data_IF_878936659105
#
_entry.id   IF_878936659105
#
_cell.length_a   1.000
_cell.length_b   1.000
_cell.length_c   1.000
_cell.angle_alpha   90.00
_cell.angle_beta   90.00
_cell.angle_gamma   90.00
#
_symmetry.space_group_name_H-M   'P 1'
#
loop_
_entity.id
_entity.type
_entity.pdbx_description
1 polymer ?
2 non-polymer ?
3 water ?
#
# COMPACT_ATOMS: atom_id res chain seq x y z
N UNK A 7 -1.64 -15.67 18.20
CA UNK A 7 -2.02 -17.02 17.76
C UNK A 7 -2.76 -16.95 16.43
N UNK A 8 -2.52 -18.01 15.68
CA UNK A 8 -3.04 -18.25 14.36
C UNK A 8 -3.90 -19.51 14.42
N UNK A 9 -4.82 -19.63 13.46
CA UNK A 9 -5.61 -20.84 13.30
C UNK A 9 -4.75 -21.87 12.62
N UNK A 10 -5.14 -23.16 12.70
CA UNK A 10 -4.34 -24.16 12.00
C UNK A 10 -4.02 -23.81 10.56
N UNK A 11 -5.00 -23.44 9.75
CA UNK A 11 -4.70 -23.13 8.35
C UNK A 11 -3.86 -21.83 8.19
N UNK A 12 -4.02 -20.88 9.10
CA UNK A 12 -3.18 -19.66 9.03
C UNK A 12 -1.73 -20.02 9.38
N UNK A 13 -1.58 -20.82 10.43
CA UNK A 13 -0.25 -21.18 10.89
C UNK A 13 0.45 -21.96 9.76
N UNK A 14 -0.28 -22.83 9.06
CA UNK A 14 0.30 -23.57 7.93
C UNK A 14 0.74 -22.72 6.74
N UNK A 15 0.00 -21.66 6.45
CA UNK A 15 0.39 -20.88 5.30
C UNK A 15 1.64 -20.06 5.63
N UNK A 16 1.80 -19.69 6.89
CA UNK A 16 2.95 -18.91 7.29
C UNK A 16 4.19 -19.81 7.38
N UNK A 17 4.02 -21.04 7.84
CA UNK A 17 5.11 -22.02 7.75
C UNK A 17 5.58 -22.21 6.31
N UNK A 18 4.63 -22.33 5.40
CA UNK A 18 4.94 -22.49 3.99
C UNK A 18 5.69 -21.29 3.40
N UNK A 19 5.25 -20.08 3.74
CA UNK A 19 5.97 -18.92 3.24
C UNK A 19 7.40 -18.94 3.78
N UNK A 20 7.55 -19.37 5.03
CA UNK A 20 8.85 -19.33 5.68
C UNK A 20 9.89 -20.25 5.02
N UNK A 21 9.46 -21.22 4.23
CA UNK A 21 10.43 -22.02 3.47
C UNK A 21 11.17 -21.23 2.40
N UNK A 22 10.65 -20.03 2.08
CA UNK A 22 11.12 -19.30 0.93
C UNK A 22 11.81 -18.02 1.35
N UNK A 23 12.29 -17.95 2.60
CA UNK A 23 13.00 -16.76 3.08
C UNK A 23 14.19 -16.56 2.19
N UNK A 24 14.48 -15.31 1.84
CA UNK A 24 15.72 -14.98 1.10
C UNK A 24 16.96 -15.08 2.00
N UNK A 25 18.14 -15.08 1.40
CA UNK A 25 19.37 -15.08 2.20
C UNK A 25 19.55 -13.82 2.99
N UNK A 26 19.12 -12.71 2.41
CA UNK A 26 19.24 -11.45 3.09
C UNK A 26 17.88 -10.77 2.97
N UNK A 27 17.43 -10.06 4.03
CA UNK A 27 16.16 -9.31 3.81
C UNK A 27 16.39 -8.24 2.77
N UNK A 28 15.34 -7.98 1.99
CA UNK A 28 15.39 -6.94 0.96
C UNK A 28 15.17 -5.56 1.60
N UNK A 29 16.15 -4.66 1.54
CA UNK A 29 15.90 -3.32 2.06
C UNK A 29 14.85 -2.63 1.18
N UNK A 30 13.89 -1.94 1.81
CA UNK A 30 12.68 -1.48 1.10
C UNK A 30 12.42 -0.02 1.35
N UNK A 31 12.14 0.72 0.26
CA UNK A 31 11.75 2.14 0.29
C UNK A 31 10.25 2.20 -0.06
N UNK A 32 9.46 2.79 0.82
CA UNK A 32 7.99 2.80 0.69
C UNK A 32 7.49 4.23 0.53
N UNK A 33 6.56 4.42 -0.42
CA UNK A 33 5.95 5.71 -0.72
C UNK A 33 4.45 5.55 -0.48
N UNK A 34 3.88 6.32 0.45
CA UNK A 34 2.58 5.95 1.06
C UNK A 34 1.78 7.16 1.53
N UNK A 35 0.45 7.00 1.66
CA UNK A 35 -0.48 8.11 1.98
C UNK A 35 -1.50 7.62 3.00
N UNK A 36 -1.04 7.35 4.22
CA UNK A 36 -1.93 6.66 5.18
C UNK A 36 -3.04 7.56 5.76
N UNK A 37 -4.03 6.86 6.32
CA UNK A 37 -5.15 7.47 7.07
C UNK A 37 -6.17 8.20 6.22
N UNK A 38 -6.27 7.88 4.94
CA UNK A 38 -7.52 8.23 4.24
C UNK A 38 -8.35 6.98 3.98
N UNK A 39 -7.76 5.83 4.25
CA UNK A 39 -8.46 4.53 4.18
C UNK A 39 -7.60 3.54 4.99
N UNK A 40 -7.99 2.26 5.13
CA UNK A 40 -7.15 1.36 5.93
C UNK A 40 -5.90 0.83 5.28
N UNK A 41 -5.82 0.93 3.95
CA UNK A 41 -4.87 0.12 3.17
C UNK A 41 -3.42 0.28 3.55
N UNK A 42 -2.95 1.53 3.66
CA UNK A 42 -1.53 1.72 3.92
C UNK A 42 -1.16 1.14 5.26
N UNK A 43 -2.01 1.34 6.27
CA UNK A 43 -1.67 0.83 7.60
C UNK A 43 -1.75 -0.68 7.69
N UNK A 44 -2.64 -1.33 6.94
CA UNK A 44 -2.58 -2.78 6.83
C UNK A 44 -1.23 -3.20 6.22
N UNK A 45 -0.75 -2.40 5.25
CA UNK A 45 0.54 -2.73 4.63
C UNK A 45 1.67 -2.62 5.64
N UNK A 46 1.65 -1.57 6.50
CA UNK A 46 2.71 -1.42 7.50
C UNK A 46 2.67 -2.63 8.43
N UNK A 47 1.44 -3.06 8.76
CA UNK A 47 1.23 -4.20 9.69
C UNK A 47 1.79 -5.52 9.11
N UNK A 48 1.39 -5.86 7.88
CA UNK A 48 2.04 -7.04 7.30
C UNK A 48 3.54 -6.89 7.06
N UNK A 49 4.02 -5.67 6.80
CA UNK A 49 5.47 -5.45 6.67
C UNK A 49 6.18 -5.78 7.97
N UNK A 50 5.57 -5.47 9.11
CA UNK A 50 6.21 -5.84 10.38
C UNK A 50 6.51 -7.31 10.46
N UNK A 51 5.57 -8.16 10.06
CA UNK A 51 5.79 -9.60 10.13
C UNK A 51 6.79 -10.03 9.07
N UNK A 52 6.71 -9.44 7.88
CA UNK A 52 7.66 -9.79 6.85
C UNK A 52 9.08 -9.39 7.27
N UNK A 53 9.23 -8.29 8.01
CA UNK A 53 10.55 -7.90 8.52
C UNK A 53 10.97 -8.87 9.61
N UNK A 54 10.08 -9.15 10.55
CA UNK A 54 10.43 -10.09 11.63
C UNK A 54 10.88 -11.43 11.06
N UNK A 55 10.31 -11.84 9.93
CA UNK A 55 10.68 -13.11 9.29
C UNK A 55 11.82 -13.04 8.25
N UNK A 56 12.41 -11.88 8.05
CA UNK A 56 13.61 -11.77 7.23
C UNK A 56 13.39 -11.62 5.74
N UNK A 57 12.18 -11.23 5.34
CA UNK A 57 11.92 -10.99 3.91
C UNK A 57 12.33 -9.60 3.46
N UNK A 58 12.15 -8.63 4.35
CA UNK A 58 12.42 -7.25 4.00
C UNK A 58 12.89 -6.52 5.22
N UNK A 59 13.44 -5.33 4.98
CA UNK A 59 13.72 -4.44 6.09
C UNK A 59 13.29 -3.05 5.65
N UNK A 60 12.32 -2.49 6.37
CA UNK A 60 11.67 -1.23 5.92
C UNK A 60 12.52 -0.09 6.45
N UNK A 61 13.33 0.51 5.57
CA UNK A 61 14.31 1.45 6.08
C UNK A 61 13.82 2.91 6.05
N UNK A 62 13.02 3.24 5.02
CA UNK A 62 12.64 4.62 4.79
C UNK A 62 11.23 4.66 4.23
N UNK A 63 10.46 5.59 4.72
CA UNK A 63 9.12 5.79 4.23
C UNK A 63 8.92 7.27 3.94
N UNK A 64 8.45 7.61 2.74
CA UNK A 64 8.20 9.02 2.43
C UNK A 64 6.69 9.15 2.16
N UNK A 65 6.06 10.12 2.78
CA UNK A 65 4.58 10.19 2.85
C UNK A 65 4.06 11.35 1.98
N UNK A 66 3.00 11.09 1.23
CA UNK A 66 2.45 12.10 0.34
C UNK A 66 0.94 12.25 0.61
N UNK A 67 0.26 13.07 -0.20
CA UNK A 67 -1.19 13.33 -0.27
C UNK A 67 -1.59 14.44 0.70
N UNK A 68 -1.88 15.61 0.14
CA UNK A 68 -2.27 16.80 0.87
C UNK A 68 -1.21 17.90 0.77
N UNK A 69 -1.55 19.03 1.37
CA UNK A 69 -0.56 20.11 1.50
C UNK A 69 0.51 19.78 2.52
N UNK A 70 1.48 20.68 2.73
CA UNK A 70 2.61 20.30 3.58
C UNK A 70 2.20 19.89 4.98
N UNK A 71 1.27 20.61 5.57
CA UNK A 71 0.91 20.24 6.94
C UNK A 71 0.14 18.90 6.96
N UNK A 72 -0.67 18.66 5.95
CA UNK A 72 -1.40 17.36 5.91
C UNK A 72 -0.40 16.23 5.78
N UNK A 73 0.58 16.38 4.89
CA UNK A 73 1.58 15.33 4.72
C UNK A 73 2.31 15.10 6.02
N UNK A 74 2.52 16.15 6.80
CA UNK A 74 3.14 15.92 8.11
C UNK A 74 2.25 15.16 9.07
N UNK A 75 0.94 15.43 9.04
CA UNK A 75 0.01 14.68 9.90
C UNK A 75 0.05 13.19 9.52
N UNK A 76 0.04 12.91 8.23
CA UNK A 76 0.10 11.52 7.77
C UNK A 76 1.41 10.88 8.18
N UNK A 77 2.52 11.61 8.08
CA UNK A 77 3.81 11.06 8.43
C UNK A 77 3.90 10.78 9.95
N UNK A 78 3.36 11.68 10.75
CA UNK A 78 3.28 11.47 12.17
C UNK A 78 2.44 10.26 12.48
N UNK A 79 1.32 10.06 11.78
CA UNK A 79 0.58 8.83 11.99
C UNK A 79 1.35 7.54 11.60
N UNK A 80 2.02 7.56 10.43
CA UNK A 80 2.80 6.42 10.04
C UNK A 80 3.84 6.11 11.10
N UNK A 81 4.54 7.14 11.57
CA UNK A 81 5.58 6.88 12.54
C UNK A 81 4.99 6.37 13.87
N UNK A 82 3.85 6.94 14.28
CA UNK A 82 3.10 6.39 15.40
C UNK A 82 2.74 4.90 15.28
N UNK A 83 2.36 4.48 14.07
CA UNK A 83 2.05 3.08 13.84
C UNK A 83 3.31 2.22 13.85
N UNK A 84 4.38 2.65 13.19
CA UNK A 84 5.64 1.90 13.28
C UNK A 84 6.14 1.72 14.73
N UNK A 85 5.99 2.77 15.51
CA UNK A 85 6.36 2.71 16.95
C UNK A 85 5.57 1.62 17.70
N UNK A 86 4.26 1.57 17.45
CA UNK A 86 3.36 0.57 18.10
C UNK A 86 3.51 -0.85 17.55
N UNK A 87 4.14 -0.97 16.38
CA UNK A 87 4.47 -2.27 15.80
C UNK A 87 5.90 -2.68 16.17
N UNK A 88 6.55 -1.93 17.04
CA UNK A 88 7.97 -2.19 17.40
C UNK A 88 8.86 -2.29 16.15
N UNK A 89 8.66 -1.33 15.26
CA UNK A 89 9.59 -1.07 14.19
C UNK A 89 10.16 0.30 14.48
N UNK A 90 10.99 0.41 15.54
CA UNK A 90 11.40 1.73 15.98
C UNK A 90 12.35 2.54 15.06
N UNK A 91 12.98 1.89 14.09
CA UNK A 91 14.04 2.56 13.33
C UNK A 91 13.65 2.95 11.92
N UNK A 92 12.39 2.67 11.54
CA UNK A 92 11.88 3.20 10.28
C UNK A 92 11.97 4.72 10.24
N UNK A 93 12.65 5.23 9.20
CA UNK A 93 12.78 6.67 9.07
C UNK A 93 11.66 7.24 8.21
N UNK A 94 10.78 7.99 8.82
CA UNK A 94 9.63 8.54 8.13
C UNK A 94 9.86 10.01 7.82
N UNK A 95 9.59 10.37 6.57
CA UNK A 95 9.76 11.75 6.12
C UNK A 95 8.52 12.26 5.35
N UNK A 96 8.19 13.54 5.48
CA UNK A 96 7.17 14.19 4.67
C UNK A 96 7.69 14.39 3.24
N UNK A 97 6.87 14.05 2.22
CA UNK A 97 7.22 14.30 0.85
C UNK A 97 7.08 15.76 0.46
N UNK A 98 7.42 16.07 -0.79
CA UNK A 98 7.36 17.46 -1.26
C UNK A 98 6.02 17.93 -1.84
N UNK A 99 5.88 19.24 -2.06
CA UNK A 99 4.67 19.79 -2.61
C UNK A 99 4.39 19.32 -4.03
N UNK A 100 3.14 19.28 -4.39
CA UNK A 100 2.80 18.90 -5.72
C UNK A 100 1.54 19.66 -6.08
N UNK A 101 1.21 19.75 -7.37
CA UNK A 101 0.04 20.55 -7.78
C UNK A 101 -1.32 19.94 -7.40
N UNK A 102 -2.26 20.74 -6.88
CA UNK A 102 -3.60 20.30 -6.42
C UNK A 102 -4.68 21.29 -6.91
N UNK A 103 -5.66 20.84 -7.70
CA UNK A 103 -6.80 21.66 -8.02
C UNK A 103 -7.69 21.79 -6.77
N UNK A 104 -8.73 22.63 -6.87
CA UNK A 104 -9.67 22.77 -5.77
C UNK A 104 -10.43 21.46 -5.55
N UNK A 105 -10.70 20.72 -6.62
CA UNK A 105 -11.42 19.48 -6.47
C UNK A 105 -10.52 18.49 -5.76
N UNK A 106 -9.23 18.49 -6.11
CA UNK A 106 -8.34 17.59 -5.40
C UNK A 106 -8.17 17.98 -3.94
N UNK A 107 -8.17 19.28 -3.65
CA UNK A 107 -7.90 19.75 -2.28
C UNK A 107 -8.83 19.05 -1.29
N UNK A 108 -10.10 19.00 -1.63
CA UNK A 108 -11.04 18.30 -0.80
C UNK A 108 -10.71 16.83 -0.58
N UNK A 109 -10.45 16.09 -1.65
CA UNK A 109 -10.18 14.67 -1.48
C UNK A 109 -8.79 14.40 -0.88
N UNK A 110 -7.81 15.25 -1.17
CA UNK A 110 -6.45 14.94 -0.74
C UNK A 110 -6.25 15.40 0.70
N UNK A 111 -7.28 16.03 1.28
CA UNK A 111 -7.17 16.50 2.66
C UNK A 111 -7.91 15.56 3.60
N UNK A 112 -8.35 14.39 3.12
CA UNK A 112 -9.07 13.40 3.96
C UNK A 112 -8.16 12.75 5.02
N UNK A 113 -8.49 12.89 6.30
CA UNK A 113 -7.64 12.37 7.39
C UNK A 113 -8.58 11.89 8.49
N UNK A 114 -8.65 10.58 8.61
CA UNK A 114 -9.76 9.91 9.34
C UNK A 114 -9.56 10.12 10.85
N UNK A 115 -10.66 10.39 11.55
CA UNK A 115 -10.52 10.73 13.00
C UNK A 115 -9.81 9.65 13.85
N UNK A 116 -9.94 8.40 13.46
CA UNK A 116 -9.37 7.28 14.21
C UNK A 116 -7.83 7.34 14.28
N UNK A 117 -7.22 7.98 13.29
CA UNK A 117 -5.79 8.11 13.33
C UNK A 117 -5.25 9.23 14.18
N UNK A 118 -6.10 10.17 14.58
CA UNK A 118 -5.57 11.36 15.28
C UNK A 118 -4.70 11.02 16.50
N UNK A 119 -5.18 10.13 17.35
CA UNK A 119 -4.47 9.79 18.60
C UNK A 119 -3.30 8.87 18.37
N UNK A 120 -3.10 8.43 17.14
CA UNK A 120 -1.96 7.56 16.89
C UNK A 120 -0.72 8.35 16.47
N UNK A 121 -0.85 9.65 16.26
CA UNK A 121 0.28 10.42 15.72
C UNK A 121 1.45 10.50 16.70
N UNK A 122 2.66 10.27 16.19
CA UNK A 122 3.88 10.55 16.96
C UNK A 122 4.00 12.08 17.02
N UNK A 123 4.91 12.59 17.83
CA UNK A 123 5.19 14.04 17.84
C UNK A 123 5.78 14.52 16.50
N UNK A 124 5.54 15.82 16.14
CA UNK A 124 5.96 16.42 14.86
C UNK A 124 7.45 16.29 14.64
N UNK A 125 8.22 16.45 15.72
CA UNK A 125 9.67 16.36 15.59
C UNK A 125 10.18 14.89 15.48
N UNK A 126 9.27 13.91 15.52
CA UNK A 126 9.69 12.51 15.26
C UNK A 126 9.80 12.15 13.76
N UNK A 127 9.31 13.01 12.88
CA UNK A 127 9.39 12.78 11.44
C UNK A 127 10.24 13.86 10.74
N UNK A 128 10.75 13.53 9.57
CA UNK A 128 11.76 14.36 8.89
C UNK A 128 11.08 15.17 7.76
N UNK A 129 11.63 16.32 7.39
CA UNK A 129 10.89 17.22 6.52
C UNK A 129 11.54 17.25 5.18
N UNK A 130 12.60 16.45 5.04
CA UNK A 130 13.43 16.56 3.84
C UNK A 130 13.20 15.45 2.79
N UNK A 131 11.95 14.99 2.68
CA UNK A 131 11.55 14.05 1.64
C UNK A 131 12.53 12.93 1.39
N UNK A 132 13.04 12.83 0.16
CA UNK A 132 13.82 11.67 -0.28
C UNK A 132 15.35 11.75 -0.06
N UNK A 133 15.80 12.72 0.72
CA UNK A 133 17.24 12.89 0.94
C UNK A 133 17.90 11.62 1.53
N UNK A 134 17.29 11.09 2.60
CA UNK A 134 17.83 9.89 3.22
C UNK A 134 17.82 8.70 2.26
N UNK A 135 16.79 8.54 1.42
CA UNK A 135 16.75 7.48 0.45
C UNK A 135 17.94 7.61 -0.51
N UNK A 136 18.24 8.84 -0.92
CA UNK A 136 19.38 9.10 -1.81
C UNK A 136 20.69 8.60 -1.14
N UNK A 137 20.93 9.09 0.08
CA UNK A 137 22.12 8.67 0.84
C UNK A 137 22.20 7.17 0.99
N UNK A 138 21.05 6.53 1.18
CA UNK A 138 21.03 5.09 1.33
C UNK A 138 21.31 4.32 0.04
N UNK A 139 20.81 4.81 -1.10
CA UNK A 139 21.10 4.16 -2.39
C UNK A 139 22.63 4.20 -2.60
N UNK A 140 23.23 5.29 -2.15
CA UNK A 140 24.69 5.51 -2.33
C UNK A 140 25.52 4.48 -1.61
N UNK A 141 25.10 4.15 -0.38
CA UNK A 141 25.92 3.36 0.54
C UNK A 141 25.37 1.95 0.75
N UNK A 142 24.45 1.50 -0.08
CA UNK A 142 24.03 0.12 0.04
C UNK A 142 24.85 -0.83 -0.81
N UNK A 143 25.31 -1.93 -0.17
CA UNK A 143 26.02 -3.01 -0.83
C UNK A 143 25.09 -3.90 -1.65
N UNK A 144 23.79 -3.78 -1.41
CA UNK A 144 22.82 -4.62 -2.14
C UNK A 144 21.69 -3.78 -2.71
N UNK A 145 21.08 -4.25 -3.78
CA UNK A 145 19.99 -3.50 -4.41
C UNK A 145 18.77 -3.46 -3.48
N UNK A 146 18.04 -2.34 -3.51
CA UNK A 146 16.84 -2.14 -2.67
C UNK A 146 15.59 -2.27 -3.55
N UNK A 147 14.46 -2.53 -2.91
CA UNK A 147 13.19 -2.48 -3.64
C UNK A 147 12.42 -1.21 -3.36
N UNK A 148 11.68 -0.72 -4.33
CA UNK A 148 10.84 0.50 -4.11
C UNK A 148 9.42 0.04 -4.25
N UNK A 149 8.59 0.41 -3.29
CA UNK A 149 7.17 0.02 -3.32
C UNK A 149 6.30 1.27 -3.25
N UNK A 150 5.45 1.42 -4.25
CA UNK A 150 4.65 2.67 -4.35
C UNK A 150 3.20 2.35 -4.12
N UNK A 151 2.65 2.87 -3.01
CA UNK A 151 1.25 2.62 -2.69
C UNK A 151 0.56 3.95 -2.47
N UNK A 152 0.98 4.97 -3.21
CA UNK A 152 0.39 6.30 -3.16
C UNK A 152 0.82 7.07 -4.37
N UNK A 153 0.57 8.39 -4.39
CA UNK A 153 0.98 9.23 -5.52
C UNK A 153 2.49 9.24 -5.61
N UNK A 154 2.97 9.63 -6.80
CA UNK A 154 4.35 9.34 -7.12
C UNK A 154 5.22 10.60 -7.14
N UNK A 155 4.79 11.70 -6.53
CA UNK A 155 5.62 12.94 -6.50
C UNK A 155 7.05 12.65 -6.01
N UNK A 156 7.15 11.96 -4.88
CA UNK A 156 8.48 11.67 -4.28
C UNK A 156 9.21 10.52 -4.93
N UNK A 157 8.51 9.46 -5.34
CA UNK A 157 9.18 8.39 -6.04
C UNK A 157 9.81 8.91 -7.33
N UNK A 158 9.10 9.80 -8.02
CA UNK A 158 9.66 10.33 -9.27
C UNK A 158 10.82 11.26 -8.90
N UNK A 159 10.66 12.09 -7.85
CA UNK A 159 11.77 12.94 -7.36
C UNK A 159 13.03 12.15 -7.09
N UNK A 160 12.89 10.92 -6.56
CA UNK A 160 14.04 10.09 -6.22
C UNK A 160 14.72 9.62 -7.48
N UNK A 161 13.93 9.21 -8.47
CA UNK A 161 14.57 8.74 -9.71
C UNK A 161 15.23 9.94 -10.35
N UNK A 162 14.69 11.15 -10.13
CA UNK A 162 15.33 12.30 -10.78
C UNK A 162 16.62 12.73 -10.06
N UNK A 163 16.57 12.83 -8.73
CA UNK A 163 17.74 13.31 -7.99
C UNK A 163 18.83 12.27 -7.93
N UNK A 164 18.46 10.98 -7.97
CA UNK A 164 19.47 9.95 -7.77
C UNK A 164 19.47 8.97 -8.93
N UNK A 165 19.14 9.47 -10.11
CA UNK A 165 19.18 8.70 -11.35
C UNK A 165 20.46 7.93 -11.61
N UNK A 166 21.59 8.48 -11.21
CA UNK A 166 22.85 7.75 -11.30
C UNK A 166 22.81 6.47 -10.42
N UNK A 167 22.29 6.62 -9.20
CA UNK A 167 22.33 5.51 -8.25
C UNK A 167 21.28 4.46 -8.55
N UNK A 168 20.07 4.92 -8.91
CA UNK A 168 18.91 4.02 -8.95
C UNK A 168 19.15 2.95 -10.00
N UNK A 169 19.88 3.34 -11.03
CA UNK A 169 20.11 2.40 -12.12
C UNK A 169 20.89 1.19 -11.60
N UNK A 170 21.83 1.39 -10.67
CA UNK A 170 22.63 0.28 -10.17
C UNK A 170 22.18 -0.26 -8.80
N UNK A 171 21.35 0.49 -8.09
CA UNK A 171 20.97 0.07 -6.74
C UNK A 171 19.45 -0.23 -6.49
N UNK A 172 18.61 -0.12 -7.51
CA UNK A 172 17.18 -0.47 -7.27
C UNK A 172 16.81 -1.68 -8.07
N UNK A 173 16.36 -2.71 -7.37
CA UNK A 173 15.97 -3.96 -8.03
C UNK A 173 14.70 -3.95 -8.88
N UNK A 174 13.65 -3.29 -8.38
CA UNK A 174 12.38 -3.25 -9.09
C UNK A 174 11.60 -2.16 -8.43
N UNK A 175 10.57 -1.75 -9.14
CA UNK A 175 9.60 -0.77 -8.62
C UNK A 175 8.24 -1.42 -8.78
N UNK A 176 7.50 -1.54 -7.69
CA UNK A 176 6.20 -2.22 -7.73
C UNK A 176 5.18 -1.19 -7.29
N UNK A 177 4.12 -1.04 -8.06
CA UNK A 177 3.25 0.13 -7.90
C UNK A 177 1.80 -0.33 -7.87
N UNK A 178 0.98 0.24 -6.99
CA UNK A 178 -0.45 0.01 -6.99
C UNK A 178 -1.01 1.09 -7.90
N UNK A 179 -1.31 0.72 -9.13
CA UNK A 179 -1.45 1.76 -10.14
C UNK A 179 -2.30 1.23 -11.29
N UNK A 180 -1.94 1.66 -12.50
CA UNK A 180 -2.66 1.12 -13.65
C UNK A 180 -1.98 1.64 -14.90
N UNK A 181 -2.09 0.84 -15.95
CA UNK A 181 -1.39 1.03 -17.19
C UNK A 181 -2.41 1.62 -18.18
N UNK A 182 -2.04 2.73 -18.80
CA UNK A 182 -2.90 3.32 -19.85
C UNK A 182 -2.91 2.35 -21.03
N UNK A 183 -4.08 2.20 -21.69
CA UNK A 183 -4.22 1.62 -23.04
C UNK A 183 -3.08 1.88 -24.02
N UNK A 184 -2.77 3.15 -24.31
CA UNK A 184 -1.70 3.53 -25.23
C UNK A 184 -0.32 3.63 -24.64
N UNK A 185 0.64 3.09 -25.37
CA UNK A 185 2.03 3.14 -25.01
C UNK A 185 2.69 4.32 -25.73
N UNK A 190 6.84 2.90 -24.85
CA UNK A 190 6.86 2.76 -23.37
C UNK A 190 5.48 2.80 -22.72
N UNK A 191 5.36 2.02 -21.64
CA UNK A 191 4.15 1.94 -20.84
C UNK A 191 3.99 3.27 -20.12
N UNK A 192 2.74 3.73 -20.01
CA UNK A 192 2.47 4.99 -19.31
C UNK A 192 1.31 4.80 -18.33
N UNK A 193 1.18 5.73 -17.37
CA UNK A 193 0.10 5.50 -16.41
C UNK A 193 -1.31 5.87 -16.86
N UNK A 194 -2.28 5.07 -16.43
CA UNK A 194 -3.73 5.34 -16.61
C UNK A 194 -4.10 6.55 -15.74
N UNK A 195 -4.66 7.58 -16.40
CA UNK A 195 -5.08 8.76 -15.63
C UNK A 195 -6.21 8.51 -14.65
N UNK A 196 -6.92 7.40 -14.78
CA UNK A 196 -8.06 7.08 -13.94
C UNK A 196 -7.68 6.39 -12.65
N UNK A 197 -6.47 5.84 -12.58
CA UNK A 197 -6.15 5.02 -11.41
C UNK A 197 -5.76 5.98 -10.28
N UNK A 198 -6.26 5.72 -9.08
CA UNK A 198 -6.19 6.69 -7.98
C UNK A 198 -4.77 7.20 -7.72
N UNK A 199 -3.84 6.27 -7.57
CA UNK A 199 -2.48 6.70 -7.23
C UNK A 199 -1.80 7.46 -8.37
N UNK A 200 -2.13 7.10 -9.59
CA UNK A 200 -1.51 7.88 -10.66
C UNK A 200 -2.09 9.30 -10.70
N UNK A 201 -3.41 9.41 -10.49
CA UNK A 201 -4.16 10.69 -10.54
C UNK A 201 -3.83 11.66 -9.41
N UNK A 202 -3.21 11.16 -8.34
CA UNK A 202 -2.76 12.06 -7.26
C UNK A 202 -1.81 13.13 -7.81
N UNK A 203 -0.87 12.73 -8.66
CA UNK A 203 0.04 13.68 -9.33
C UNK A 203 0.38 12.99 -10.66
N UNK A 204 -0.41 13.31 -11.67
CA UNK A 204 -0.30 12.53 -12.92
C UNK A 204 1.03 12.79 -13.65
N UNK A 205 1.59 14.00 -13.55
CA UNK A 205 2.87 14.33 -14.21
C UNK A 205 3.99 13.58 -13.55
N UNK A 206 3.99 13.53 -12.22
CA UNK A 206 4.97 12.66 -11.55
C UNK A 206 4.81 11.17 -11.90
N UNK A 207 3.56 10.67 -12.02
CA UNK A 207 3.34 9.28 -12.43
C UNK A 207 3.90 9.06 -13.85
N UNK A 208 3.63 9.97 -14.76
CA UNK A 208 4.22 9.80 -16.11
C UNK A 208 5.76 9.82 -16.03
N UNK A 209 6.33 10.72 -15.24
CA UNK A 209 7.79 10.81 -15.16
C UNK A 209 8.35 9.48 -14.62
N UNK A 210 7.68 8.91 -13.61
CA UNK A 210 8.20 7.71 -12.96
C UNK A 210 8.14 6.50 -13.88
N UNK A 211 6.98 6.24 -14.52
CA UNK A 211 6.79 5.06 -15.38
C UNK A 211 7.79 5.18 -16.49
N UNK A 212 7.89 6.38 -17.06
CA UNK A 212 8.80 6.60 -18.19
C UNK A 212 10.25 6.43 -17.77
N UNK A 213 10.68 7.08 -16.69
CA UNK A 213 12.09 7.06 -16.35
C UNK A 213 12.54 5.68 -15.87
N UNK A 214 11.64 4.88 -15.29
CA UNK A 214 12.05 3.63 -14.73
C UNK A 214 12.44 2.78 -15.93
N UNK A 215 11.64 2.89 -16.97
CA UNK A 215 11.85 2.13 -18.21
C UNK A 215 13.11 2.60 -18.96
N UNK A 216 13.33 3.92 -19.02
CA UNK A 216 14.58 4.46 -19.59
C UNK A 216 15.82 4.01 -18.83
N UNK A 217 15.68 3.83 -17.52
CA UNK A 217 16.79 3.41 -16.69
C UNK A 217 16.91 1.86 -16.60
N UNK A 218 16.00 1.13 -17.25
CA UNK A 218 16.06 -0.33 -17.26
C UNK A 218 15.66 -0.97 -15.95
N UNK A 219 14.86 -0.27 -15.14
CA UNK A 219 14.46 -0.86 -13.84
C UNK A 219 13.12 -1.56 -13.98
N UNK A 220 13.03 -2.87 -13.68
CA UNK A 220 11.78 -3.61 -13.88
C UNK A 220 10.61 -2.93 -13.13
N UNK A 221 9.46 -2.82 -13.78
CA UNK A 221 8.24 -2.28 -13.16
C UNK A 221 7.22 -3.35 -13.00
N UNK A 222 6.54 -3.43 -11.85
CA UNK A 222 5.49 -4.39 -11.70
C UNK A 222 4.26 -3.61 -11.19
N UNK A 223 3.18 -3.66 -11.93
CA UNK A 223 2.02 -2.76 -11.67
C UNK A 223 0.85 -3.63 -11.27
N UNK A 224 0.38 -3.42 -10.05
CA UNK A 224 -0.74 -4.22 -9.56
C UNK A 224 -1.97 -3.33 -9.65
N UNK A 225 -3.07 -3.86 -10.12
CA UNK A 225 -4.22 -2.99 -10.44
C UNK A 225 -5.39 -3.35 -9.51
N UNK A 226 -6.40 -2.52 -9.49
CA UNK A 226 -7.50 -2.75 -8.54
C UNK A 226 -8.21 -4.12 -8.76
N UNK A 227 -8.22 -4.62 -10.01
CA UNK A 227 -8.83 -5.93 -10.29
C UNK A 227 -8.18 -7.11 -9.57
N UNK A 228 -6.89 -6.98 -9.30
CA UNK A 228 -6.13 -7.99 -8.54
C UNK A 228 -6.68 -8.04 -7.12
N UNK A 229 -6.98 -6.87 -6.54
CA UNK A 229 -7.53 -6.88 -5.18
C UNK A 229 -8.95 -7.46 -5.06
N UNK A 230 -9.79 -7.21 -6.07
CA UNK A 230 -11.17 -7.69 -6.01
C UNK A 230 -11.16 -9.19 -5.81
N UNK A 231 -10.25 -9.84 -6.51
CA UNK A 231 -10.22 -11.28 -6.46
C UNK A 231 -9.84 -11.83 -5.06
N UNK A 232 -9.01 -11.09 -4.33
CA UNK A 232 -8.51 -11.53 -3.03
C UNK A 232 -9.13 -10.74 -1.85
N UNK A 233 -10.35 -10.21 -2.04
CA UNK A 233 -10.99 -9.37 -1.04
C UNK A 233 -11.19 -10.14 0.24
N UNK A 234 -11.00 -9.50 1.38
CA UNK A 234 -11.14 -10.16 2.69
C UNK A 234 -12.47 -9.81 3.35
N UNK A 235 -12.99 -10.68 4.26
CA UNK A 235 -14.26 -10.32 4.92
C UNK A 235 -14.01 -9.45 6.15
N UNK A 236 -15.08 -8.92 6.80
CA UNK A 236 -14.90 -8.18 8.05
C UNK A 236 -14.11 -8.97 9.09
N UNK A 237 -14.17 -10.31 9.06
CA UNK A 237 -13.50 -11.11 10.08
C UNK A 237 -12.02 -10.81 10.09
N UNK A 238 -11.49 -10.41 8.92
CA UNK A 238 -10.07 -9.98 8.82
C UNK A 238 -9.78 -8.88 9.84
N UNK A 239 -10.64 -7.85 9.88
CA UNK A 239 -10.47 -6.70 10.76
C UNK A 239 -10.86 -7.05 12.20
N UNK A 240 -11.88 -7.93 12.35
CA UNK A 240 -12.29 -8.27 13.70
C UNK A 240 -11.23 -9.15 14.33
N UNK A 241 -10.66 -10.06 13.55
CA UNK A 241 -9.52 -10.88 13.97
C UNK A 241 -8.32 -10.11 14.48
N UNK A 242 -8.00 -9.00 13.83
CA UNK A 242 -6.80 -8.26 14.25
C UNK A 242 -7.06 -7.31 15.39
N UNK A 243 -8.33 -7.00 15.66
CA UNK A 243 -8.64 -6.12 16.76
C UNK A 243 -8.90 -6.92 18.06
N UNK A 244 -8.96 -8.23 17.93
CA UNK A 244 -9.51 -9.10 18.99
C UNK A 244 -8.77 -8.93 20.32
N UNK A 245 -7.46 -8.77 20.25
CA UNK A 245 -6.68 -8.74 21.46
C UNK A 245 -6.28 -7.36 21.93
N UNK A 246 -6.93 -6.32 21.39
CA UNK A 246 -6.71 -4.98 21.87
C UNK A 246 -5.43 -4.30 21.38
N UNK A 247 -4.81 -4.83 20.33
CA UNK A 247 -3.63 -4.09 19.85
C UNK A 247 -4.13 -2.76 19.28
N UNK A 248 -3.49 -1.63 19.65
CA UNK A 248 -4.03 -0.34 19.16
C UNK A 248 -4.04 -0.24 17.63
N UNK A 249 -3.12 -0.90 16.94
CA UNK A 249 -3.09 -0.76 15.50
C UNK A 249 -4.18 -1.62 14.91
N UNK A 250 -4.42 -2.79 15.51
CA UNK A 250 -5.55 -3.60 15.11
C UNK A 250 -6.92 -2.94 15.33
N UNK A 251 -7.12 -2.29 16.49
CA UNK A 251 -8.38 -1.61 16.76
C UNK A 251 -8.51 -0.40 15.81
N UNK A 252 -7.43 0.34 15.60
CA UNK A 252 -7.49 1.41 14.58
C UNK A 252 -7.98 0.87 13.23
N UNK A 253 -7.40 -0.23 12.76
CA UNK A 253 -7.76 -0.71 11.41
C UNK A 253 -9.22 -1.13 11.39
N UNK A 254 -9.67 -1.89 12.40
CA UNK A 254 -11.06 -2.29 12.37
C UNK A 254 -11.98 -1.07 12.44
N UNK A 255 -11.66 -0.11 13.31
CA UNK A 255 -12.51 1.06 13.48
C UNK A 255 -12.53 1.91 12.20
N UNK A 256 -11.37 2.11 11.56
CA UNK A 256 -11.42 2.91 10.32
C UNK A 256 -12.21 2.22 9.20
N UNK A 257 -12.03 0.91 9.06
CA UNK A 257 -12.77 0.23 8.01
C UNK A 257 -14.26 0.23 8.32
N UNK A 258 -14.59 -0.07 9.57
CA UNK A 258 -16.01 -0.16 9.88
C UNK A 258 -16.65 1.23 9.75
N UNK A 259 -16.02 2.29 10.24
CA UNK A 259 -16.64 3.62 10.17
C UNK A 259 -16.71 4.14 8.72
N UNK A 260 -15.65 3.95 7.92
CA UNK A 260 -15.70 4.31 6.49
C UNK A 260 -16.89 3.65 5.81
N UNK A 261 -17.13 2.38 6.10
CA UNK A 261 -18.17 1.66 5.42
C UNK A 261 -19.58 2.13 5.92
N UNK A 262 -19.61 2.42 7.22
CA UNK A 262 -20.84 2.95 7.84
C UNK A 262 -21.20 4.27 7.17
N UNK A 263 -20.21 5.14 7.02
CA UNK A 263 -20.45 6.43 6.39
C UNK A 263 -20.93 6.26 4.95
N UNK A 264 -20.37 5.29 4.23
CA UNK A 264 -20.78 5.07 2.83
C UNK A 264 -22.23 4.52 2.74
N UNK A 265 -22.53 3.58 3.62
CA UNK A 265 -23.88 3.04 3.73
C UNK A 265 -24.94 4.10 4.05
N UNK A 266 -24.66 4.94 5.05
CA UNK A 266 -25.64 5.96 5.51
C UNK A 266 -25.86 6.99 4.40
N UNK A 267 -24.79 7.26 3.66
CA UNK A 267 -24.80 8.32 2.64
C UNK A 267 -25.68 7.86 1.49
N UNK A 268 -25.53 6.59 1.12
CA UNK A 268 -26.27 5.97 0.03
C UNK A 268 -27.73 5.85 0.45
N UNK A 269 -27.96 5.39 1.68
CA UNK A 269 -29.34 5.34 2.25
C UNK A 269 -30.09 6.67 2.08
N UNK A 270 -29.41 7.78 2.31
CA UNK A 270 -30.01 9.09 2.17
C UNK A 270 -29.86 9.68 0.74
N UNK A 271 -29.45 8.86 -0.24
CA UNK A 271 -29.26 9.29 -1.64
C UNK A 271 -28.34 10.53 -1.72
N UNK A 272 -27.26 10.56 -0.91
CA UNK A 272 -26.35 11.73 -0.84
C UNK A 272 -25.06 11.59 -1.61
N UNK A 273 -24.86 10.43 -2.18
CA UNK A 273 -23.69 10.16 -2.96
C UNK A 273 -24.10 9.89 -4.39
N UNK A 274 -24.03 10.95 -5.23
CA UNK A 274 -24.62 10.77 -6.55
C UNK A 274 -24.07 9.60 -7.34
N UNK A 275 -24.99 8.84 -7.92
CA UNK A 275 -24.64 7.75 -8.79
C UNK A 275 -24.61 6.39 -8.06
N UNK A 276 -24.61 6.41 -6.72
CA UNK A 276 -24.52 5.12 -6.00
C UNK A 276 -25.86 4.80 -5.38
N UNK A 277 -26.18 3.52 -5.28
CA UNK A 277 -27.44 3.15 -4.65
C UNK A 277 -27.30 1.86 -3.84
N UNK A 278 -28.37 1.46 -3.16
CA UNK A 278 -28.30 0.29 -2.28
C UNK A 278 -27.86 -0.94 -3.04
N UNK A 279 -28.30 -1.03 -4.30
CA UNK A 279 -27.92 -2.12 -5.19
C UNK A 279 -26.42 -2.12 -5.50
N UNK A 280 -25.84 -0.94 -5.59
CA UNK A 280 -24.43 -0.90 -5.89
C UNK A 280 -23.68 -1.36 -4.63
N UNK A 281 -24.22 -1.02 -3.47
CA UNK A 281 -23.55 -1.37 -2.22
C UNK A 281 -23.57 -2.89 -1.98
N UNK A 282 -24.76 -3.50 -2.06
CA UNK A 282 -24.83 -4.98 -1.97
C UNK A 282 -23.95 -5.71 -3.04
N UNK A 283 -23.91 -5.19 -4.25
CA UNK A 283 -23.13 -5.81 -5.33
C UNK A 283 -21.62 -5.60 -5.15
N UNK A 284 -21.26 -4.59 -4.36
CA UNK A 284 -19.88 -4.29 -4.19
C UNK A 284 -19.32 -5.00 -2.96
N UNK A 285 -20.11 -5.04 -1.89
CA UNK A 285 -19.64 -5.51 -0.58
C UNK A 285 -20.24 -6.81 -0.10
N UNK A 286 -21.33 -7.23 -0.72
CA UNK A 286 -22.03 -8.37 -0.23
C UNK A 286 -22.00 -9.49 -1.26
N UNK A 301 -33.49 0.26 4.26
CA UNK A 301 -33.83 0.93 5.51
C UNK A 301 -33.08 0.44 6.77
N UNK A 302 -32.13 -0.50 6.61
CA UNK A 302 -31.36 -1.07 7.74
C UNK A 302 -30.36 -0.13 8.38
N UNK A 303 -30.09 -0.32 9.66
CA UNK A 303 -29.02 0.45 10.27
C UNK A 303 -27.69 -0.24 9.94
N UNK A 304 -26.58 0.46 10.14
CA UNK A 304 -25.33 -0.14 9.72
C UNK A 304 -24.98 -1.40 10.54
N UNK A 305 -25.47 -1.47 11.78
CA UNK A 305 -25.23 -2.66 12.61
C UNK A 305 -25.82 -3.93 12.02
N UNK A 306 -26.88 -3.81 11.22
CA UNK A 306 -27.42 -4.97 10.54
C UNK A 306 -26.81 -5.24 9.19
N UNK A 307 -26.02 -4.29 8.68
CA UNK A 307 -25.31 -4.44 7.39
C UNK A 307 -23.86 -5.03 7.54
N UNK A 308 -23.12 -4.50 8.51
CA UNK A 308 -21.75 -4.98 8.84
C UNK A 308 -21.66 -6.50 8.78
N UNK A 309 -22.58 -7.24 9.49
CA UNK A 309 -22.52 -8.69 9.39
C UNK A 309 -22.75 -9.29 7.99
N UNK A 310 -23.45 -8.60 7.13
CA UNK A 310 -23.64 -9.20 5.80
C UNK A 310 -22.46 -8.97 4.84
N UNK A 311 -21.60 -8.03 5.22
CA UNK A 311 -20.49 -7.71 4.31
C UNK A 311 -19.54 -8.88 4.29
N UNK A 312 -19.11 -9.26 3.08
CA UNK A 312 -18.12 -10.32 2.84
C UNK A 312 -16.83 -9.90 2.05
N UNK A 313 -16.82 -8.71 1.44
CA UNK A 313 -15.78 -8.41 0.46
C UNK A 313 -15.18 -7.02 0.74
N UNK A 314 -13.94 -6.96 1.23
CA UNK A 314 -13.26 -5.69 1.51
C UNK A 314 -11.89 -5.76 0.79
N UNK A 315 -11.61 -4.77 -0.08
CA UNK A 315 -10.36 -4.82 -0.85
C UNK A 315 -9.09 -4.39 -0.10
N UNK A 316 -8.00 -5.12 -0.29
CA UNK A 316 -6.67 -4.75 0.29
C UNK A 316 -5.64 -4.46 -0.82
N UNK A 317 -5.72 -3.29 -1.43
CA UNK A 317 -4.91 -3.05 -2.60
C UNK A 317 -3.45 -2.93 -2.26
N UNK A 318 -3.16 -2.16 -1.24
CA UNK A 318 -1.77 -1.90 -0.93
C UNK A 318 -1.02 -3.11 -0.32
N UNK A 319 -1.67 -3.87 0.56
CA UNK A 319 -0.97 -5.04 1.08
C UNK A 319 -0.66 -6.02 -0.03
N UNK A 320 -1.57 -6.18 -0.99
CA UNK A 320 -1.27 -7.08 -2.08
C UNK A 320 -0.10 -6.57 -2.91
N UNK A 321 0.02 -5.26 -3.06
CA UNK A 321 1.15 -4.67 -3.82
C UNK A 321 2.47 -5.04 -3.17
N UNK A 322 2.52 -4.91 -1.84
CA UNK A 322 3.69 -5.34 -1.11
C UNK A 322 3.99 -6.84 -1.30
N UNK A 323 2.97 -7.67 -1.24
CA UNK A 323 3.15 -9.10 -1.45
C UNK A 323 3.67 -9.33 -2.87
N UNK A 324 3.21 -8.52 -3.81
CA UNK A 324 3.70 -8.66 -5.19
C UNK A 324 5.14 -8.20 -5.40
N UNK A 325 5.69 -7.40 -4.47
CA UNK A 325 6.99 -6.79 -4.56
C UNK A 325 8.11 -7.69 -4.08
N UNK A 326 7.76 -8.70 -3.27
CA UNK A 326 8.78 -9.60 -2.69
C UNK A 326 8.70 -10.95 -3.43
N UNK A 327 9.87 -11.47 -3.88
CA UNK A 327 9.79 -12.73 -4.66
C UNK A 327 9.21 -13.89 -3.89
N UNK A 328 9.51 -13.98 -2.60
CA UNK A 328 9.02 -15.11 -1.82
C UNK A 328 7.50 -15.17 -1.74
N UNK A 329 6.90 -14.02 -1.50
CA UNK A 329 5.46 -13.99 -1.44
C UNK A 329 4.84 -14.00 -2.85
N UNK A 330 5.47 -13.31 -3.81
CA UNK A 330 4.91 -13.18 -5.16
C UNK A 330 4.81 -14.56 -5.75
N UNK A 331 5.86 -15.38 -5.57
CA UNK A 331 5.86 -16.67 -6.25
C UNK A 331 4.81 -17.60 -5.67
N UNK A 332 4.42 -17.34 -4.43
CA UNK A 332 3.35 -18.07 -3.81
C UNK A 332 1.97 -17.74 -4.41
N UNK A 333 1.76 -16.48 -4.80
CA UNK A 333 0.38 -16.04 -5.05
C UNK A 333 0.11 -15.60 -6.48
N UNK A 334 1.14 -15.16 -7.19
CA UNK A 334 0.94 -14.43 -8.44
C UNK A 334 1.71 -14.99 -9.62
N UNK A 335 1.16 -14.74 -10.81
CA UNK A 335 1.84 -15.05 -12.05
C UNK A 335 1.71 -13.81 -12.93
N UNK A 336 2.56 -12.77 -12.70
CA UNK A 336 2.49 -11.49 -13.41
C UNK A 336 2.58 -11.71 -14.92
N UNK A 337 1.89 -10.87 -15.69
CA UNK A 337 1.92 -10.97 -17.15
C UNK A 337 2.85 -9.91 -17.76
N UNK A 338 3.81 -10.30 -18.60
CA UNK A 338 4.65 -9.22 -19.15
C UNK A 338 3.91 -8.38 -20.16
N UNK A 339 4.14 -7.07 -20.13
CA UNK A 339 3.47 -6.09 -21.00
C UNK A 339 4.41 -5.31 -21.92
N UNK A 340 5.71 -5.37 -21.67
CA UNK A 340 6.64 -4.58 -22.43
C UNK A 340 6.85 -5.20 -23.81
N UNK A 341 7.43 -4.41 -24.71
CA UNK A 341 7.80 -4.97 -26.02
C UNK A 341 8.96 -5.91 -25.81
N UNK A 342 8.91 -7.05 -26.49
CA UNK A 342 9.98 -8.04 -26.48
C UNK A 342 11.35 -7.35 -26.55
N UNK A 343 12.18 -7.62 -25.55
CA UNK A 343 13.50 -7.03 -25.46
C UNK A 343 13.64 -5.69 -24.76
N UNK A 344 12.52 -5.06 -24.37
CA UNK A 344 12.62 -3.72 -23.76
C UNK A 344 12.69 -3.86 -22.24
N UNK A 345 12.82 -2.72 -21.55
CA UNK A 345 12.75 -2.73 -20.09
C UNK A 345 11.47 -3.38 -19.57
N UNK A 346 11.61 -4.31 -18.61
CA UNK A 346 10.45 -5.12 -18.25
C UNK A 346 9.37 -4.34 -17.54
N UNK A 347 8.14 -4.63 -17.93
CA UNK A 347 6.95 -4.09 -17.28
C UNK A 347 5.93 -5.19 -17.08
N UNK A 348 5.62 -5.57 -15.85
CA UNK A 348 4.69 -6.65 -15.63
C UNK A 348 3.37 -6.19 -15.08
N UNK A 349 2.30 -6.90 -15.43
CA UNK A 349 0.99 -6.54 -14.99
C UNK A 349 0.41 -7.58 -14.05
N UNK A 350 -0.11 -7.12 -12.91
CA UNK A 350 -0.87 -8.03 -12.05
C UNK A 350 -2.32 -7.57 -11.88
N UNK A 351 -3.24 -8.21 -12.62
CA UNK A 351 -4.67 -8.01 -12.49
C UNK A 351 -5.40 -9.25 -12.00
N UNK A 352 -6.67 -9.40 -12.35
CA UNK A 352 -7.44 -10.48 -11.74
C UNK A 352 -6.90 -11.87 -12.14
N UNK A 353 -6.52 -12.02 -13.41
CA UNK A 353 -6.11 -13.35 -13.92
C UNK A 353 -4.78 -13.79 -13.31
N UNK A 354 -4.00 -12.80 -12.94
CA UNK A 354 -2.66 -13.00 -12.44
C UNK A 354 -2.63 -13.31 -10.93
N UNK A 355 -3.71 -13.07 -10.21
CA UNK A 355 -3.82 -13.58 -8.85
C UNK A 355 -4.30 -15.02 -8.91
N UNK A 356 -3.35 -15.96 -8.89
CA UNK A 356 -3.68 -17.37 -9.16
C UNK A 356 -4.11 -18.15 -7.90
N UNK A 357 -3.74 -17.63 -6.73
CA UNK A 357 -4.15 -18.25 -5.48
C UNK A 357 -4.85 -17.29 -4.52
N UNK A 358 -6.08 -16.84 -4.84
CA UNK A 358 -6.71 -15.83 -4.01
C UNK A 358 -7.10 -16.27 -2.61
N UNK A 359 -7.49 -17.53 -2.39
CA UNK A 359 -7.87 -17.91 -1.01
C UNK A 359 -6.60 -18.00 -0.17
N UNK A 360 -5.50 -18.40 -0.79
CA UNK A 360 -4.22 -18.40 -0.10
C UNK A 360 -3.74 -16.96 0.19
N UNK A 361 -3.92 -16.06 -0.77
CA UNK A 361 -3.62 -14.65 -0.51
C UNK A 361 -4.42 -14.11 0.68
N UNK A 362 -5.72 -14.41 0.72
CA UNK A 362 -6.55 -14.02 1.87
C UNK A 362 -6.00 -14.57 3.20
N UNK A 363 -5.64 -15.86 3.20
CA UNK A 363 -5.20 -16.56 4.40
C UNK A 363 -3.81 -16.04 4.84
N UNK A 364 -2.93 -15.85 3.88
CA UNK A 364 -1.61 -15.23 4.16
C UNK A 364 -1.68 -13.79 4.69
N UNK A 365 -2.55 -12.96 4.10
CA UNK A 365 -2.76 -11.61 4.66
C UNK A 365 -3.22 -11.71 6.11
N UNK A 366 -4.20 -12.58 6.43
CA UNK A 366 -4.65 -12.71 7.82
C UNK A 366 -3.52 -13.23 8.74
N UNK A 367 -2.80 -14.26 8.28
CA UNK A 367 -1.66 -14.78 9.07
C UNK A 367 -0.62 -13.73 9.38
N UNK A 368 -0.21 -12.96 8.37
CA UNK A 368 0.81 -11.96 8.58
C UNK A 368 0.32 -10.86 9.53
N UNK A 369 -0.91 -10.36 9.34
CA UNK A 369 -1.36 -9.27 10.20
C UNK A 369 -1.51 -9.73 11.66
N UNK A 370 -2.05 -10.93 11.86
CA UNK A 370 -2.19 -11.40 13.25
C UNK A 370 -0.86 -11.64 13.93
N UNK A 371 0.10 -12.22 13.20
CA UNK A 371 1.43 -12.47 13.79
C UNK A 371 2.13 -11.16 14.14
N UNK A 372 1.91 -10.13 13.30
CA UNK A 372 2.57 -8.85 13.46
C UNK A 372 2.10 -8.16 14.74
N UNK A 373 0.88 -8.46 15.17
CA UNK A 373 0.26 -7.73 16.28
C UNK A 373 0.34 -8.48 17.61
N UNK A 374 1.23 -9.47 17.69
CA UNK A 374 1.45 -10.20 18.94
C UNK A 374 1.94 -9.32 20.07
X LIG B 1 -2.40 4.02 -0.40
#
# INVERSE_FOLDING_TARGET
GHMDTPVLTPTEAAVLRELRLHRPQLPLDTLLFTDPNKDPDDVVTYTIAKQLQADGFLRLTDVVVTLGDADMRSQRAQLAKGVFDRLALPDVRVARGQDYPMTSTQAREHSKFLAEGAALRAAPDAVHTDGVRAMCERLATSPHKLGMVVIAGMTDASALLAEAGDLVREKVASITIMGGIDPARDADGLVQPDTRAYNNATDIHAARALYRRAQQLGIPLRILTKEAAYKAAVPPAFYEGIARNGHPVGEYLRDVQKNALKGLWEGIQANLIPGLDTAWFFRTFVAAQPQDPVAADQQGALSFDAIWPQVTKLNLYDPLTLLAALPGTARLLFQPTPMHREGASPVEHVGHAEVVRPEKARLLLSALAKAALVQQDEG
CA CA
#
